data_IF_616734308199
#
_entry.id   IF_616734308199
#
_cell.length_a   1.000
_cell.length_b   1.000
_cell.length_c   1.000
_cell.angle_alpha   90.00
_cell.angle_beta   90.00
_cell.angle_gamma   90.00
#
_symmetry.space_group_name_H-M   'P 1'
#
loop_
_entity.id
_entity.type
_entity.pdbx_description
1 polymer ?
#
# COMPACT_ATOMS: atom_id res chain seq x y z
N UNK A 1 17.08 21.00 71.17
CA UNK A 1 16.74 21.87 71.64
C UNK A 1 15.16 22.52 70.43
N UNK A 2 13.97 22.03 70.74
CA UNK A 2 12.90 22.16 71.18
C UNK A 2 12.65 23.49 70.45
N UNK A 3 11.01 24.35 70.49
CA UNK A 3 9.51 23.62 70.57
C UNK A 3 9.16 24.23 69.26
N UNK A 4 7.79 24.19 68.49
CA UNK A 4 6.39 24.19 68.71
C UNK A 4 5.93 25.27 69.16
N UNK A 5 5.10 25.98 68.65
CA UNK A 5 3.37 25.48 68.74
C UNK A 5 2.59 26.65 68.58
N UNK A 6 1.67 26.11 67.31
CA UNK A 6 0.16 26.49 67.31
C UNK A 6 -0.05 27.68 66.63
N UNK A 7 -1.68 28.02 66.62
CA UNK A 7 -3.03 27.33 66.13
C UNK A 7 -3.76 28.01 65.01
N UNK A 8 -4.66 27.43 65.13
CA UNK A 8 -5.41 27.35 64.07
C UNK A 8 -6.95 27.96 64.34
N UNK A 9 -8.32 28.65 63.86
CA UNK A 9 -9.02 27.89 62.67
C UNK A 9 -9.95 28.99 61.68
N UNK A 10 -10.80 28.26 61.00
CA UNK A 10 -10.71 27.32 60.26
C UNK A 10 -11.51 27.20 58.92
N UNK A 11 -12.36 26.12 58.97
CA UNK A 11 -13.49 25.58 58.03
C UNK A 11 -14.00 25.91 56.70
N UNK A 12 -14.05 24.13 56.29
CA UNK A 12 -15.10 23.85 55.73
C UNK A 12 -14.78 22.56 54.60
N UNK A 13 -15.47 20.98 55.01
CA UNK A 13 -16.16 20.84 54.00
C UNK A 13 -15.54 18.90 53.08
N UNK A 14 -15.41 18.27 54.69
CA UNK A 14 -15.80 17.15 54.48
C UNK A 14 -15.90 16.05 52.81
N UNK A 15 -15.39 14.84 53.22
CA UNK A 15 -14.49 13.46 52.91
C UNK A 15 -15.50 12.28 53.61
N UNK A 16 -15.08 11.33 52.12
CA UNK A 16 -15.19 9.92 52.16
C UNK A 16 -16.65 9.27 52.56
N UNK A 17 -17.11 8.01 51.56
CA UNK A 17 -16.38 6.88 52.29
C UNK A 17 -16.50 5.41 51.51
N UNK A 18 -15.86 4.00 51.32
CA UNK A 18 -16.58 3.02 51.03
C UNK A 18 -16.96 2.47 51.92
N UNK A 19 -17.84 1.37 51.61
CA UNK A 19 -18.34 0.30 52.40
C UNK A 19 -18.69 -1.04 51.15
N UNK A 20 -18.23 -2.03 51.64
CA UNK A 20 -18.33 -3.51 50.99
C UNK A 20 -19.48 -4.66 51.19
N UNK A 21 -20.14 -5.12 50.25
CA UNK A 21 -20.84 -6.05 49.76
C UNK A 21 -21.80 -6.49 51.06
N UNK A 22 -22.87 -7.76 50.77
CA UNK A 22 -22.87 -8.85 49.80
C UNK A 22 -24.10 -9.13 48.27
N UNK A 23 -23.67 -10.25 47.72
CA UNK A 23 -24.84 -10.45 46.68
C UNK A 23 -25.66 -11.91 46.64
N UNK A 24 -26.84 -11.97 45.43
CA UNK A 24 -27.42 -12.95 45.23
C UNK A 24 -27.86 -13.12 43.78
N UNK A 25 -27.59 -14.36 43.37
CA UNK A 25 -28.56 -15.05 42.09
C UNK A 25 -29.79 -14.47 42.19
N UNK A 26 -30.71 -14.21 40.57
CA UNK A 26 -31.34 -15.05 40.29
C UNK A 26 -31.81 -14.98 37.98
N UNK A 27 -32.61 -15.29 37.89
CA UNK A 27 -32.75 -16.03 36.37
C UNK A 27 -33.68 -14.83 35.75
N UNK A 28 -33.27 -14.80 35.06
CA UNK A 28 -34.52 -14.29 33.54
C UNK A 28 -35.03 -15.17 32.89
N UNK A 29 -36.47 -15.57 33.69
CA UNK A 29 -37.44 -16.73 32.57
C UNK A 29 -37.64 -16.16 31.11
N UNK A 30 -37.55 -17.36 30.26
CA UNK A 30 -38.87 -17.42 29.06
C UNK A 30 -39.64 -17.83 29.11
N UNK A 31 -40.47 -16.64 28.40
CA UNK A 31 -41.80 -17.53 28.16
C UNK A 31 -42.28 -16.42 26.93
N UNK A 32 -43.44 -17.08 25.89
CA UNK A 32 -43.60 -16.73 24.18
C UNK A 32 -44.35 -15.40 24.23
N UNK A 33 -44.82 -14.84 22.84
CA UNK A 33 -45.36 -15.23 21.81
C UNK A 33 -45.28 -14.56 20.70
N UNK A 34 -45.00 -15.10 19.76
CA UNK A 34 -46.59 -14.65 18.13
C UNK A 34 -45.51 -15.56 16.85
N UNK A 35 -46.46 -16.20 16.14
CA UNK A 35 -46.52 -17.16 15.16
C UNK A 35 -46.11 -16.58 14.04
N UNK A 36 -45.80 -16.33 12.76
CA UNK A 36 -46.12 -16.82 11.22
C UNK A 36 -45.69 -16.02 10.57
N UNK A 37 -45.29 -16.83 9.33
CA UNK A 37 -45.04 -16.58 7.79
C UNK A 37 -42.89 -17.27 7.54
N UNK A 38 -43.62 -18.48 7.00
CA UNK A 38 -42.75 -19.17 5.70
C UNK A 38 -42.42 -18.03 5.09
N UNK A 39 -40.81 -17.83 4.29
CA UNK A 39 -40.73 -16.32 3.77
C UNK A 39 -39.32 -16.01 3.74
N UNK A 40 -38.33 -16.94 3.81
CA UNK A 40 -36.88 -16.58 3.83
C UNK A 40 -35.79 -18.00 3.45
N UNK A 41 -36.24 -17.90 1.84
CA UNK A 41 -35.04 -18.53 0.89
C UNK A 41 -34.59 -17.91 -0.14
N UNK A 42 -34.49 -16.72 -0.10
CA UNK A 42 -33.84 -16.06 -1.51
C UNK A 42 -33.51 -14.82 -1.28
N UNK A 43 -33.28 -14.37 0.14
CA UNK A 43 -32.49 -13.42 0.29
C UNK A 43 -30.90 -13.42 0.74
N UNK A 44 -30.55 -14.99 0.68
CA UNK A 44 -29.14 -15.45 1.08
C UNK A 44 -28.28 -15.20 -0.03
N UNK A 45 -28.97 -15.46 -0.93
CA UNK A 45 -28.41 -15.97 -2.21
C UNK A 45 -27.58 -14.78 -3.10
N UNK A 46 -28.24 -13.85 -3.36
CA UNK A 46 -28.11 -12.15 -3.81
C UNK A 46 -27.05 -11.82 -3.08
N UNK A 47 -27.39 -11.73 -1.46
CA UNK A 47 -25.56 -11.19 -0.88
C UNK A 47 -24.89 -12.08 -1.12
N UNK A 48 -24.68 -13.54 -1.29
CA UNK A 48 -23.26 -14.37 -2.05
C UNK A 48 -22.82 -13.96 -3.28
N UNK A 49 -24.27 -13.99 -4.22
CA UNK A 49 -23.20 -13.89 -5.47
C UNK A 49 -23.08 -11.94 -5.65
N UNK A 50 -23.38 -10.74 -5.00
CA UNK A 50 -23.04 -9.74 -4.87
C UNK A 50 -21.49 -9.53 -4.32
N UNK A 51 -21.24 -10.69 -3.09
CA UNK A 51 -19.97 -10.33 -2.68
C UNK A 51 -18.85 -11.50 -3.39
N UNK A 52 -19.25 -11.95 -3.95
CA UNK A 52 -18.73 -12.80 -5.37
C UNK A 52 -18.18 -12.39 -5.84
N UNK A 53 -19.19 -11.16 -6.80
CA UNK A 53 -18.73 -10.07 -7.99
C UNK A 53 -17.46 -9.59 -7.43
N UNK A 54 -17.20 -9.46 -6.59
CA UNK A 54 -16.29 -7.68 -6.14
C UNK A 54 -14.87 -8.52 -5.64
N UNK A 55 -14.95 -10.51 -5.61
CA UNK A 55 -13.22 -10.77 -5.33
C UNK A 55 -13.07 -11.68 -6.81
N UNK A 56 -12.59 -10.48 -7.48
CA UNK A 56 -12.25 -10.85 -8.85
C UNK A 56 -10.65 -11.22 -9.04
N UNK A 57 -10.07 -10.97 -7.69
CA UNK A 57 -8.69 -10.92 -7.98
C UNK A 57 -8.03 -12.07 -7.33
N UNK A 58 -7.89 -13.59 -8.28
CA UNK A 58 -7.23 -14.37 -7.94
C UNK A 58 -6.18 -14.79 -8.02
N UNK A 59 -4.89 -15.24 -7.55
CA UNK A 59 -3.79 -14.96 -7.55
C UNK A 59 -3.26 -16.55 -6.91
N UNK A 60 -2.39 -16.92 -7.55
CA UNK A 60 -1.63 -18.95 -7.44
C UNK A 60 -0.50 -18.40 -6.99
N UNK A 61 -0.04 -19.62 -5.56
CA UNK A 61 1.31 -19.27 -5.56
C UNK A 61 2.11 -20.03 -5.82
N UNK A 62 3.48 -19.73 -6.32
CA UNK A 62 4.53 -20.10 -7.48
C UNK A 62 3.87 -20.98 -8.46
N UNK A 63 2.59 -19.57 -9.23
CA UNK A 63 2.89 -20.17 -10.61
C UNK A 63 2.41 -19.07 -11.18
N UNK A 64 4.06 -18.38 -11.90
CA UNK A 64 4.09 -17.49 -12.53
C UNK A 64 3.28 -17.22 -13.87
N UNK A 65 3.34 -18.68 -14.87
CA UNK A 65 2.50 -19.34 -15.93
C UNK A 65 0.99 -18.87 -15.60
N UNK A 66 0.56 -19.24 -14.95
CA UNK A 66 -0.67 -18.98 -14.70
C UNK A 66 -1.21 -17.30 -14.04
N UNK A 67 -0.42 -16.77 -13.48
CA UNK A 67 -0.68 -15.56 -13.52
C UNK A 67 -0.67 -14.49 -14.55
N UNK A 68 0.65 -14.76 -15.42
CA UNK A 68 0.85 -13.71 -16.88
C UNK A 68 -0.45 -14.05 -17.78
N UNK A 69 -1.07 -15.63 -17.57
CA UNK A 69 -2.14 -15.80 -18.39
C UNK A 69 -2.86 -15.37 -18.54
N UNK A 70 -3.38 -14.45 -17.25
CA UNK A 70 -4.70 -13.90 -16.82
C UNK A 70 -4.82 -12.30 -17.52
N UNK A 71 -5.54 -12.82 -18.41
CA UNK A 71 -5.81 -11.04 -19.29
C UNK A 71 -7.01 -10.69 -19.19
N UNK A 72 -7.10 -9.10 -18.90
CA UNK A 72 -8.08 -7.91 -18.75
C UNK A 72 -8.59 -7.90 -19.74
N UNK A 73 -10.07 -7.88 -20.09
CA UNK A 73 -10.66 -6.62 -21.60
C UNK A 73 -10.43 -5.26 -21.02
N UNK A 74 -9.95 -4.32 -21.99
CA UNK A 74 -9.79 -3.00 -21.98
C UNK A 74 -11.18 -2.42 -22.39
N UNK A 75 -11.01 -2.23 -23.58
CA UNK A 75 -12.04 -1.53 -24.57
C UNK A 75 -11.97 -2.62 -25.79
N UNK A 76 -13.11 -2.76 -26.22
CA UNK A 76 -13.55 -3.69 -27.75
C UNK A 76 -12.72 -4.91 -27.75
N UNK A 77 -12.01 -5.24 -28.22
CA UNK A 77 -11.02 -6.62 -28.10
C UNK A 77 -9.65 -6.73 -27.93
N UNK A 78 -9.11 -5.68 -27.27
CA UNK A 78 -7.66 -4.92 -26.94
C UNK A 78 -7.65 -6.11 -25.60
N UNK A 79 -6.75 -6.39 -25.21
CA UNK A 79 -6.50 -7.44 -24.37
C UNK A 79 -5.75 -6.92 -23.51
N UNK A 80 -5.02 -6.65 -22.26
CA UNK A 80 -3.75 -6.27 -21.41
C UNK A 80 -3.59 -7.53 -20.31
N UNK A 81 -2.32 -7.67 -20.16
CA UNK A 81 -2.22 -8.52 -18.98
C UNK A 81 -2.69 -8.04 -17.40
N UNK A 82 -3.59 -8.88 -16.94
CA UNK A 82 -3.70 -7.79 -15.80
C UNK A 82 -3.56 -8.13 -14.30
N UNK A 83 -1.86 -8.60 -14.40
CA UNK A 83 -0.95 -8.10 -13.43
C UNK A 83 0.05 -7.19 -13.94
N UNK A 84 0.35 -6.25 -13.56
CA UNK A 84 1.89 -5.37 -13.57
C UNK A 84 2.68 -5.70 -13.16
N UNK A 85 3.95 -5.95 -13.93
CA UNK A 85 5.30 -5.49 -12.90
C UNK A 85 5.49 -4.97 -11.20
N UNK A 86 6.28 -5.03 -10.54
CA UNK A 86 6.71 -4.62 -9.91
C UNK A 86 8.00 -3.10 -9.92
N UNK A 87 7.80 -2.62 -11.34
CA UNK A 87 8.17 -1.10 -11.46
C UNK A 87 8.12 -0.29 -11.55
N UNK A 88 8.52 0.69 -10.65
CA UNK A 88 7.95 2.19 -9.93
C UNK A 88 8.91 2.77 -11.29
N UNK A 89 8.03 3.68 -12.19
CA UNK A 89 7.91 4.71 -12.86
C UNK A 89 7.56 5.95 -11.98
N UNK A 90 8.48 6.95 -11.52
CA UNK A 90 7.98 7.67 -11.10
C UNK A 90 8.39 9.31 -12.19
N UNK A 91 9.41 9.32 -12.93
CA UNK A 91 9.84 9.90 -14.19
C UNK A 91 9.05 10.55 -14.96
N UNK A 92 8.65 11.82 -15.22
CA UNK A 92 7.86 11.75 -16.22
C UNK A 92 8.36 11.94 -17.96
N UNK A 93 9.48 12.61 -17.80
CA UNK A 93 10.55 12.81 -19.28
C UNK A 93 11.06 11.80 -19.07
N UNK A 94 11.40 11.22 -20.73
CA UNK A 94 12.12 10.89 -21.57
C UNK A 94 13.60 11.60 -21.65
N UNK A 95 14.94 11.53 -21.87
CA UNK A 95 15.71 11.98 -22.19
C UNK A 95 15.45 12.85 -23.81
N UNK A 96 14.72 12.37 -24.76
CA UNK A 96 14.42 12.59 -26.30
C UNK A 96 13.00 13.84 -25.96
N UNK A 97 11.71 13.14 -24.78
CA UNK A 97 10.42 14.15 -24.74
C UNK A 97 10.80 15.26 -23.64
N UNK A 98 11.64 15.33 -23.13
CA UNK A 98 12.46 16.40 -22.35
C UNK A 98 11.67 17.64 -22.87
N UNK A 99 12.61 17.97 -23.99
CA UNK A 99 12.33 19.26 -24.92
C UNK A 99 10.80 19.69 -25.29
N UNK A 100 10.12 19.02 -25.82
CA UNK A 100 8.79 18.70 -26.19
C UNK A 100 7.72 19.19 -25.66
N UNK A 101 7.97 18.20 -24.76
CA UNK A 101 6.81 18.17 -23.61
C UNK A 101 6.95 19.15 -22.13
N UNK A 102 8.14 19.33 -22.07
CA UNK A 102 8.59 20.32 -21.01
C UNK A 102 8.37 21.86 -21.66
N UNK A 103 8.73 22.31 -22.98
CA UNK A 103 7.97 23.83 -23.65
C UNK A 103 6.66 23.73 -23.93
N UNK A 104 5.62 22.45 -24.21
CA UNK A 104 4.50 22.27 -23.90
C UNK A 104 3.96 23.30 -23.09
N UNK A 105 4.10 22.35 -21.88
CA UNK A 105 3.80 22.03 -20.35
C UNK A 105 4.36 24.36 -19.96
N UNK A 106 5.29 24.63 -20.03
CA UNK A 106 5.47 25.79 -20.32
C UNK A 106 4.58 26.70 -20.97
N UNK A 107 4.58 26.64 -22.30
CA UNK A 107 3.39 27.33 -23.10
C UNK A 107 1.95 27.23 -22.51
N UNK A 108 1.48 25.99 -22.31
CA UNK A 108 0.44 26.01 -21.68
C UNK A 108 -0.18 26.58 -20.30
N UNK A 109 0.72 27.38 -20.06
CA UNK A 109 0.43 28.41 -18.84
C UNK A 109 0.32 29.74 -19.78
N UNK A 110 -0.91 30.64 -19.07
CA UNK A 110 -1.55 31.42 -20.00
C UNK A 110 -0.37 32.80 -19.83
N UNK A 111 0.03 33.43 -18.75
CA UNK A 111 1.72 33.99 -18.72
C UNK A 111 2.31 34.13 -19.41
N UNK A 112 2.48 32.43 -20.10
CA UNK A 112 3.93 32.57 -20.72
C UNK A 112 3.74 32.94 -22.01
N UNK A 113 2.02 32.33 -22.86
CA UNK A 113 1.60 32.71 -23.68
C UNK A 113 1.06 34.14 -24.07
N UNK A 114 0.79 34.64 -22.83
CA UNK A 114 0.51 36.19 -23.47
C UNK A 114 2.23 37.18 -23.59
N UNK A 115 3.25 36.93 -23.11
CA UNK A 115 4.71 37.14 -23.29
C UNK A 115 5.22 36.59 -24.46
N UNK A 116 4.60 35.55 -24.80
CA UNK A 116 5.08 34.99 -25.92
C UNK A 116 4.61 36.23 -27.42
N UNK A 117 2.90 36.60 -27.17
CA UNK A 117 2.23 36.96 -28.29
C UNK A 117 3.19 38.55 -27.68
N UNK A 118 3.23 39.12 -27.01
CA UNK A 118 4.08 40.28 -26.71
C UNK A 118 5.29 40.68 -27.57
N UNK A 119 5.90 39.77 -27.60
CA UNK A 119 7.65 39.53 -28.30
C UNK A 119 7.21 39.29 -29.36
N UNK A 120 6.10 38.73 -30.28
CA UNK A 120 5.68 38.86 -31.50
C UNK A 120 5.51 40.16 -31.93
N UNK A 121 4.31 40.56 -31.31
CA UNK A 121 3.90 41.99 -31.38
C UNK A 121 5.42 43.05 -31.49
N UNK A 122 5.96 42.77 -30.87
CA UNK A 122 7.58 43.66 -30.84
C UNK A 122 8.44 43.65 -31.62
N UNK A 123 7.95 42.00 -32.29
CA UNK A 123 9.08 41.85 -33.06
C UNK A 123 9.17 42.54 -34.64
N UNK A 124 7.88 43.48 -34.67
CA UNK A 124 7.24 44.03 -36.22
C UNK A 124 8.33 45.80 -35.95
N UNK A 125 9.03 45.79 -36.78
CA UNK A 125 9.64 46.92 -36.46
C UNK A 125 8.80 48.37 -36.85
N UNK A 126 7.81 48.03 -37.64
CA UNK A 126 6.92 49.54 -37.46
C UNK A 126 6.19 49.81 -36.22
N UNK A 127 5.67 48.63 -35.25
CA UNK A 127 5.06 49.16 -33.98
C UNK A 127 6.10 49.17 -32.64
N UNK A 128 7.42 48.87 -33.27
CA UNK A 128 8.12 48.35 -32.29
C UNK A 128 9.07 49.68 -31.83
N UNK A 129 8.88 49.65 -30.34
CA UNK A 129 9.63 51.45 -29.84
C UNK A 129 10.90 50.24 -29.22
N UNK A 130 11.11 49.11 -28.50
CA UNK A 130 12.20 48.98 -28.58
C UNK A 130 12.86 47.30 -29.51
N UNK A 131 14.38 47.36 -29.33
CA UNK A 131 14.71 46.56 -29.77
C UNK A 131 14.07 44.79 -28.99
N UNK A 132 14.45 44.22 -30.12
CA UNK A 132 13.54 42.86 -30.31
C UNK A 132 14.03 41.67 -28.95
N UNK A 133 15.51 42.19 -29.22
CA UNK A 133 16.29 41.12 -27.60
C UNK A 133 15.72 41.58 -26.13
N UNK A 134 15.33 42.31 -26.19
CA UNK A 134 15.51 43.18 -24.66
C UNK A 134 14.34 42.65 -24.11
N UNK A 135 12.82 42.24 -24.67
CA UNK A 135 11.79 41.39 -24.04
C UNK A 135 12.40 40.06 -24.11
N UNK A 136 12.66 39.73 -25.45
CA UNK A 136 12.91 38.13 -26.20
C UNK A 136 14.40 37.28 -25.16
N UNK A 137 15.05 38.17 -25.15
CA UNK A 137 16.68 37.40 -23.65
C UNK A 137 15.65 37.40 -22.09
N UNK A 138 15.07 38.64 -21.72
CA UNK A 138 14.64 37.51 -19.87
C UNK A 138 13.68 36.30 -20.32
N UNK A 139 13.09 36.45 -21.54
CA UNK A 139 11.75 35.49 -21.45
C UNK A 139 12.32 34.35 -21.25
N UNK A 140 13.40 34.27 -22.85
CA UNK A 140 14.12 32.85 -22.91
C UNK A 140 14.70 32.35 -21.64
N UNK A 141 15.64 33.42 -20.95
CA UNK A 141 16.17 33.07 -19.80
C UNK A 141 15.32 32.36 -18.46
N UNK A 142 13.67 33.32 -18.13
CA UNK A 142 13.12 33.05 -17.61
C UNK A 142 12.74 31.19 -17.59
N UNK A 143 12.42 30.99 -19.42
CA UNK A 143 11.86 29.38 -19.64
C UNK A 143 13.49 28.61 -19.23
N UNK A 144 14.24 28.59 -19.61
CA UNK A 144 16.05 28.12 -19.49
C UNK A 144 15.92 27.63 -18.20
N UNK A 145 15.57 28.53 -17.14
CA UNK A 145 15.89 28.54 -15.97
C UNK A 145 14.87 27.28 -15.07
N UNK A 146 13.63 27.69 -15.35
CA UNK A 146 12.36 26.67 -15.07
C UNK A 146 13.05 25.28 -15.85
N UNK A 147 13.36 25.20 -17.01
CA UNK A 147 13.17 23.87 -17.69
C UNK A 147 14.80 23.38 -16.90
N UNK A 148 15.97 23.79 -16.80
CA UNK A 148 16.72 23.14 -15.92
C UNK A 148 16.42 23.02 -14.99
N UNK A 149 15.63 23.64 -13.77
CA UNK A 149 14.95 22.78 -12.55
C UNK A 149 13.95 21.84 -13.01
N UNK A 150 13.65 21.76 -13.50
CA UNK A 150 11.95 20.61 -13.74
C UNK A 150 13.06 19.41 -14.62
N UNK A 151 14.29 19.84 -15.24
CA UNK A 151 15.18 18.70 -15.34
C UNK A 151 16.00 18.32 -13.95
N UNK A 152 16.66 18.65 -13.74
CA UNK A 152 16.82 17.92 -12.43
C UNK A 152 16.21 17.87 -11.71
N UNK A 153 15.03 17.88 -11.38
CA UNK A 153 13.79 17.58 -10.77
C UNK A 153 13.52 15.72 -10.94
N UNK A 154 13.64 15.88 -12.39
CA UNK A 154 13.09 14.62 -12.80
C UNK A 154 14.48 13.80 -12.97
N UNK A 155 15.77 14.09 -13.25
CA UNK A 155 17.27 13.17 -13.48
C UNK A 155 17.14 12.51 -11.71
N UNK A 156 16.93 13.34 -10.59
CA UNK A 156 16.43 13.05 -9.77
C UNK A 156 15.72 12.02 -8.91
N UNK A 157 14.46 12.13 -9.71
CA UNK A 157 13.73 11.19 -9.90
C UNK A 157 13.69 9.45 -10.72
N UNK A 158 14.42 10.13 -11.80
CA UNK A 158 15.50 8.79 -12.45
C UNK A 158 16.03 8.23 -11.56
N UNK A 159 17.11 8.65 -10.26
CA UNK A 159 18.04 8.40 -9.94
C UNK A 159 17.63 7.38 -8.83
N UNK A 160 16.04 8.38 -8.32
CA UNK A 160 15.32 7.29 -7.14
C UNK A 160 14.75 6.11 -7.42
N UNK A 161 14.11 6.13 -8.41
CA UNK A 161 13.93 5.06 -9.59
C UNK A 161 14.64 3.99 -9.39
N UNK A 162 15.60 4.28 -9.95
CA UNK A 162 16.82 2.87 -10.19
C UNK A 162 17.32 2.73 -9.03
N UNK A 163 17.62 3.43 -7.39
CA UNK A 163 17.42 2.76 -6.27
C UNK A 163 16.90 2.10 -5.62
N UNK A 164 16.00 2.29 -5.99
CA UNK A 164 13.86 1.79 -5.54
C UNK A 164 14.10 0.35 -6.41
N UNK A 165 13.84 0.27 -7.59
CA UNK A 165 13.84 -0.95 -8.13
C UNK A 165 15.17 -2.01 -8.60
N UNK A 166 16.11 -1.59 -8.14
CA UNK A 166 17.34 -2.36 -7.87
C UNK A 166 17.89 -2.96 -6.27
N UNK A 167 16.81 -2.51 -5.40
CA UNK A 167 16.89 -3.20 -3.96
C UNK A 167 16.56 -4.36 -4.36
N UNK A 168 17.72 -5.34 -3.21
CA UNK A 168 17.62 -6.44 -3.66
C UNK A 168 16.62 -7.53 -2.53
N UNK A 169 15.77 -8.45 -2.74
CA UNK A 169 14.80 -9.15 -1.76
C UNK A 169 15.27 -10.74 -2.07
N UNK A 170 14.67 -11.48 -1.42
CA UNK A 170 14.90 -12.99 -1.47
C UNK A 170 13.91 -13.33 -1.81
N UNK A 171 13.37 -14.15 -3.17
CA UNK A 171 12.51 -14.91 -4.04
C UNK A 171 12.86 -16.16 -3.89
N UNK A 172 11.37 -16.53 -3.53
CA UNK A 172 11.76 -18.34 -4.14
C UNK A 172 11.78 -18.44 -5.68
N UNK A 173 12.63 -19.17 -6.14
CA UNK A 173 12.53 -20.17 -7.23
C UNK A 173 13.24 -21.30 -7.53
N UNK A 174 12.42 -22.23 -7.63
CA UNK A 174 12.08 -23.38 -7.81
C UNK A 174 12.22 -24.44 -6.08
N UNK A 175 13.13 -24.36 -5.74
CA UNK A 175 13.35 -25.23 -3.90
C UNK A 175 14.39 -24.11 -3.15
N UNK A 176 14.72 -23.52 -3.16
CA UNK A 176 15.31 -22.06 -2.76
C UNK A 176 15.00 -20.77 -2.78
N UNK A 177 15.50 -19.66 -1.71
CA UNK A 177 15.36 -18.50 -1.57
C UNK A 177 17.01 -17.52 -2.51
N UNK A 178 16.34 -17.05 -3.47
CA UNK A 178 17.42 -16.71 -4.60
C UNK A 178 17.36 -15.22 -4.37
N UNK A 179 18.55 -14.52 -4.56
CA UNK A 179 18.86 -12.76 -4.34
C UNK A 179 18.20 -12.35 -5.41
N UNK A 180 17.09 -11.44 -5.87
CA UNK A 180 16.71 -11.20 -7.05
C UNK A 180 16.27 -9.55 -6.60
N UNK A 181 15.99 -8.41 -7.77
CA UNK A 181 15.63 -7.19 -7.84
C UNK A 181 14.18 -6.83 -7.65
N UNK A 182 13.86 -5.79 -6.63
CA UNK A 182 12.50 -5.26 -6.00
C UNK A 182 11.81 -5.47 -7.57
N UNK A 183 12.74 -5.02 -9.35
CA UNK A 183 11.44 -5.27 -10.52
C UNK A 183 11.50 -6.78 -10.94
N UNK A 184 12.17 -7.11 -10.35
CA UNK A 184 11.91 -8.78 -11.27
C UNK A 184 10.66 -9.33 -10.44
N UNK A 185 10.35 -8.37 -8.97
CA UNK A 185 9.18 -9.55 -8.42
C UNK A 185 7.73 -9.30 -9.48
N UNK A 186 6.78 -10.26 -9.00
CA UNK A 186 5.86 -10.50 -10.05
C UNK A 186 4.93 -11.36 -9.06
N UNK A 187 3.68 -10.78 -9.00
CA UNK A 187 2.06 -11.16 -8.97
C UNK A 187 2.28 -13.25 -8.39
N UNK A 188 2.29 -13.70 -7.06
CA UNK A 188 1.95 -15.00 -6.58
C UNK A 188 3.50 -15.27 -6.78
N UNK A 189 4.62 -14.64 -6.37
CA UNK A 189 5.94 -14.95 -6.04
C UNK A 189 6.23 -14.88 -4.58
N UNK A 190 6.76 -15.95 -3.83
CA UNK A 190 6.83 -16.27 -2.18
C UNK A 190 8.29 -15.26 -1.85
N UNK A 191 8.57 -14.67 -1.43
CA UNK A 191 9.75 -13.72 -0.11
C UNK A 191 9.65 -14.02 0.88
N UNK A 192 11.03 -14.11 0.91
CA UNK A 192 11.68 -14.31 2.27
C UNK A 192 11.95 -12.72 2.74
N UNK A 193 11.26 -12.04 3.61
CA UNK A 193 11.99 -11.12 4.17
C UNK A 193 12.16 -10.69 5.37
N UNK A 194 13.28 -9.80 5.90
CA UNK A 194 14.48 -10.38 7.14
C UNK A 194 13.66 -9.06 8.25
N UNK A 195 14.43 -9.18 9.52
CA UNK A 195 13.98 -8.09 10.50
C UNK A 195 14.59 -6.35 9.40
N UNK A 196 14.32 -5.29 9.52
CA UNK A 196 14.45 -4.32 9.39
C UNK A 196 14.51 -4.10 7.69
N UNK A 197 13.99 -4.78 6.70
CA UNK A 197 13.74 -4.82 5.60
C UNK A 197 12.81 -4.03 5.07
N UNK A 198 12.48 -2.61 4.61
CA UNK A 198 11.85 -2.63 4.19
C UNK A 198 10.51 -3.73 2.76
N UNK A 199 9.28 -3.48 3.23
CA UNK A 199 8.31 -4.58 2.16
C UNK A 199 8.58 -4.21 0.21
N UNK A 200 8.58 -4.96 -0.08
CA UNK A 200 9.17 -4.32 -1.81
C UNK A 200 7.70 -4.47 -2.32
N UNK A 201 6.36 -4.71 -2.11
CA UNK A 201 5.33 -5.25 -2.93
C UNK A 201 4.11 -5.54 -1.75
N UNK A 202 3.00 -5.66 -1.93
CA UNK A 202 2.11 -5.76 -1.22
C UNK A 202 1.75 -7.17 -0.96
N UNK A 203 2.30 -7.89 0.35
CA UNK A 203 2.60 -9.56 0.59
C UNK A 203 1.81 -9.96 1.63
N UNK A 204 0.45 -11.08 1.31
CA UNK A 204 0.38 -11.49 1.99
C UNK A 204 1.53 -12.73 2.85
N UNK A 205 1.30 -12.46 4.66
CA UNK A 205 1.81 -12.94 5.55
C UNK A 205 1.39 -14.44 5.53
N UNK A 206 2.41 -15.33 5.44
CA UNK A 206 1.91 -16.66 5.41
C UNK A 206 2.90 -17.54 6.81
N UNK A 207 3.99 -17.21 7.18
CA UNK A 207 4.65 -17.43 8.08
C UNK A 207 5.48 -16.59 8.84
N UNK A 208 5.90 -15.92 10.05
CA UNK A 208 7.10 -15.55 10.67
C UNK A 208 7.67 -16.44 11.48
N UNK A 209 9.44 -16.10 12.33
CA UNK A 209 9.52 -16.76 13.35
C UNK A 209 9.01 -16.93 14.29
N UNK A 210 8.58 -15.73 14.64
CA UNK A 210 7.71 -15.46 15.97
C UNK A 210 6.58 -16.44 16.56
N UNK A 211 6.37 -16.39 17.91
CA UNK A 211 5.01 -17.10 18.07
C UNK A 211 3.70 -16.96 17.77
N UNK A 212 2.79 -17.34 17.66
CA UNK A 212 1.86 -17.35 16.98
C UNK A 212 1.46 -16.56 15.25
N UNK A 213 2.74 -16.64 14.98
CA UNK A 213 3.12 -16.17 13.72
C UNK A 213 2.65 -14.85 13.05
N UNK A 214 2.52 -13.90 14.15
CA UNK A 214 3.17 -12.38 14.27
C UNK A 214 4.44 -12.03 13.72
N UNK A 215 4.24 -10.64 12.98
CA UNK A 215 4.74 -9.72 12.16
C UNK A 215 5.04 -8.36 12.99
N UNK A 216 5.45 -7.90 13.36
CA UNK A 216 5.60 -6.07 13.96
C UNK A 216 5.76 -5.40 12.38
N UNK A 217 5.16 -4.41 12.17
CA UNK A 217 5.88 -3.70 10.79
C UNK A 217 5.28 -2.50 11.31
N UNK A 218 6.54 -1.44 10.98
CA UNK A 218 6.30 0.46 11.17
C UNK A 218 5.97 0.94 9.67
N UNK A 219 5.14 1.13 10.03
CA UNK A 219 4.41 2.33 9.03
C UNK A 219 4.84 3.61 8.56
N UNK A 220 5.99 4.11 9.41
CA UNK A 220 6.36 5.37 9.46
C UNK A 220 6.61 6.18 8.11
N UNK A 221 6.53 5.05 7.18
CA UNK A 221 7.25 5.45 5.61
C UNK A 221 5.87 5.93 4.73
N UNK A 222 4.53 5.46 5.29
CA UNK A 222 3.31 5.21 4.57
C UNK A 222 2.53 6.23 5.41
N UNK A 223 2.28 6.04 6.78
CA UNK A 223 1.08 6.88 7.29
C UNK A 223 1.62 8.17 8.22
N UNK A 224 3.01 8.29 8.60
CA UNK A 224 3.85 8.90 9.81
C UNK A 224 3.98 8.58 10.90
N UNK A 225 2.96 7.23 10.94
CA UNK A 225 3.00 6.60 12.66
C UNK A 225 4.14 5.71 12.76
N UNK A 226 4.91 5.98 14.19
CA UNK A 226 5.87 5.09 14.78
C UNK A 226 5.45 4.47 15.45
N UNK A 227 4.40 3.96 15.92
CA UNK A 227 3.80 2.96 16.57
C UNK A 227 4.16 1.65 15.60
N UNK A 228 4.66 0.23 16.26
CA UNK A 228 4.24 -0.58 15.54
C UNK A 228 3.06 -1.68 15.71
N UNK A 229 2.70 -1.98 14.42
CA UNK A 229 1.35 -2.60 14.21
C UNK A 229 1.66 -3.50 14.41
N UNK A 230 1.28 -4.82 14.88
CA UNK A 230 1.45 -6.18 14.32
C UNK A 230 -0.01 -6.55 13.51
N UNK A 231 0.96 -7.85 12.65
CA UNK A 231 0.41 -8.50 11.50
C UNK A 231 0.22 -9.89 12.15
N UNK A 232 -0.87 -10.86 11.56
CA UNK A 232 -0.85 -12.13 11.80
C UNK A 232 -0.93 -13.11 10.58
N UNK A 233 -0.35 -14.54 10.55
CA UNK A 233 -0.53 -14.94 9.54
C UNK A 233 -1.44 -15.94 9.78
N UNK A 234 -2.34 -16.10 8.87
CA UNK A 234 -3.53 -17.37 9.11
C UNK A 234 -2.54 -18.22 9.54
N UNK A 235 -3.47 -19.25 10.82
CA UNK A 235 -2.97 -20.34 11.40
C UNK A 235 -2.47 -21.17 10.96
N UNK A 236 -2.91 -21.69 10.27
CA UNK A 236 -3.11 -22.83 9.07
C UNK A 236 -1.84 -22.92 8.43
N UNK A 237 -1.17 -21.98 8.07
CA UNK A 237 -0.48 -21.88 6.93
C UNK A 237 1.25 -21.53 8.24
N UNK A 238 0.77 -21.17 9.61
CA UNK A 238 2.10 -20.66 10.40
C UNK A 238 3.07 -22.57 10.72
N UNK A 239 1.57 -23.26 10.99
CA UNK A 239 2.63 -24.80 11.31
C UNK A 239 3.36 -25.49 10.32
N UNK A 240 2.89 -25.15 8.96
CA UNK A 240 3.94 -26.22 7.97
C UNK A 240 4.29 -25.16 7.10
N UNK A 241 4.41 -24.13 7.48
CA UNK A 241 5.07 -23.37 6.17
C UNK A 241 6.23 -22.68 6.95
N UNK A 242 7.20 -23.80 8.11
CA UNK A 242 8.31 -22.59 8.76
C UNK A 242 9.57 -23.42 7.80
N UNK A 243 9.46 -24.00 7.12
CA UNK A 243 10.89 -24.30 6.15
C UNK A 243 10.66 -24.42 5.09
N UNK A 244 11.79 -23.48 4.24
CA UNK A 244 12.26 -23.30 3.00
C UNK A 244 11.20 -24.33 2.00
N UNK A 245 11.49 -25.82 2.27
CA UNK A 245 11.17 -26.40 1.44
C UNK A 245 9.97 -27.06 1.47
N UNK A 246 9.20 -26.92 2.69
CA UNK A 246 7.39 -26.92 2.65
C UNK A 246 7.17 -25.65 1.82
N UNK A 247 7.80 -24.02 1.89
CA UNK A 247 6.96 -23.20 1.05
C UNK A 247 7.26 -23.23 -0.22
N UNK A 248 8.22 -23.96 -0.87
CA UNK A 248 8.56 -24.40 -1.86
C UNK A 248 7.48 -25.49 -2.81
N UNK A 249 6.72 -26.74 -1.64
CA UNK A 249 6.19 -26.92 -2.47
C UNK A 249 4.37 -26.31 -1.84
N UNK A 250 4.27 -25.44 -1.52
CA UNK A 250 3.25 -24.33 -1.14
C UNK A 250 2.40 -24.22 -2.20
N UNK A 251 1.04 -24.50 -2.53
CA UNK A 251 -0.06 -24.25 -3.61
C UNK A 251 -1.19 -23.42 -3.25
N UNK A 252 -1.38 -22.40 -2.91
CA UNK A 252 -2.42 -22.18 -2.41
C UNK A 252 -2.83 -20.99 -3.10
N UNK A 253 -4.09 -20.57 -3.33
CA UNK A 253 -4.90 -19.77 -4.17
C UNK A 253 -5.61 -19.01 -3.45
N UNK A 254 -5.08 -17.77 -3.54
CA UNK A 254 -5.53 -16.23 -2.77
C UNK A 254 -6.97 -15.51 -3.93
N UNK A 255 -7.79 -15.77 -3.14
CA UNK A 255 -9.13 -14.65 -3.83
C UNK A 255 -9.72 -13.32 -3.42
N UNK A 256 -9.34 -12.42 -3.77
CA UNK A 256 -9.04 -11.18 -3.04
C UNK A 256 -10.01 -9.68 -3.97
N UNK A 257 -10.30 -8.69 -3.10
CA UNK A 257 -11.06 -7.91 -4.07
C UNK A 257 -9.57 -6.93 -5.01
N UNK A 258 -9.63 -6.00 -5.89
CA UNK A 258 -8.99 -5.76 -6.76
C UNK A 258 -8.57 -4.32 -5.46
N UNK A 259 -7.32 -4.46 -6.70
CA UNK A 259 -6.26 -3.32 -5.97
C UNK A 259 -7.32 -1.69 -5.54
N UNK A 260 -7.50 -1.45 -4.44
CA UNK A 260 -7.97 0.04 -4.27
C UNK A 260 -7.27 0.87 -3.38
N UNK A 261 -7.57 1.98 -3.09
CA UNK A 261 -6.62 3.08 -2.05
C UNK A 261 -6.91 2.94 -0.57
N UNK A 262 -7.99 1.89 -0.05
CA UNK A 262 -7.86 1.89 1.32
C UNK A 262 -7.03 1.28 1.96
N UNK A 263 -6.20 1.84 2.52
CA UNK A 263 -4.81 1.16 2.83
C UNK A 263 -5.21 -0.04 4.94
N UNK A 264 -6.65 0.17 5.05
CA UNK A 264 -7.36 -0.36 5.91
C UNK A 264 -8.34 -1.39 5.89
N UNK A 265 -8.65 -1.41 4.72
CA UNK A 265 -9.62 -1.81 3.89
C UNK A 265 -8.73 -3.31 2.84
N UNK A 266 -9.32 -4.53 3.56
CA UNK A 266 -8.58 -5.67 2.42
C UNK A 266 -9.53 -6.61 2.93
N UNK A 267 -10.21 -7.25 2.25
CA UNK A 267 -11.07 -8.62 1.90
C UNK A 267 -10.31 -9.91 0.69
N UNK A 268 -10.44 -10.84 1.89
CA UNK A 268 -10.11 -11.98 0.58
C UNK A 268 -9.87 -13.28 1.43
N UNK A 269 -10.01 -14.33 0.31
CA UNK A 269 -9.58 -15.95 1.37
C UNK A 269 -8.97 -16.52 0.93
N UNK A 270 -7.86 -16.91 1.22
CA UNK A 270 -6.76 -18.33 0.68
C UNK A 270 -7.43 -19.38 1.00
N UNK A 271 -7.47 -20.02 -0.31
CA UNK A 271 -7.68 -21.71 0.00
C UNK A 271 -6.34 -22.24 -0.19
N UNK A 272 -6.52 -23.23 0.36
CA UNK A 272 -5.54 -23.89 0.43
C UNK A 272 -5.40 -25.53 1.30
N UNK A 273 -5.09 -26.76 0.42
CA UNK A 273 -5.54 -27.82 1.31
C UNK A 273 -6.88 -28.41 1.06
N UNK A 274 -7.72 -28.16 0.40
CA UNK A 274 -9.49 -27.79 0.49
C UNK A 274 -9.76 -27.05 1.61
N UNK A 275 -9.25 -26.16 2.45
CA UNK A 275 -9.31 -25.36 3.46
C UNK A 275 -9.37 -23.92 3.13
N UNK A 276 -10.60 -22.99 3.68
CA UNK A 276 -10.33 -21.65 3.30
C UNK A 276 -10.13 -20.93 4.30
N UNK A 277 -9.70 -19.84 4.47
CA UNK A 277 -9.11 -18.76 5.94
C UNK A 277 -9.61 -17.80 4.71
N UNK A 278 -10.18 -16.97 5.86
CA UNK A 278 -10.27 -15.35 5.78
C UNK A 278 -9.70 -14.58 5.81
N UNK A 279 -9.12 -14.01 4.88
CA UNK A 279 -8.33 -12.87 5.15
C UNK A 279 -8.65 -11.25 5.31
N UNK A 280 -7.86 -10.29 5.97
CA UNK A 280 -8.15 -9.04 6.26
C UNK A 280 -6.72 -8.43 6.08
N UNK A 281 -6.98 -7.14 6.86
CA UNK A 281 -6.00 -5.99 6.78
C UNK A 281 -4.98 -6.47 7.68
N UNK A 282 -5.35 -7.17 8.77
CA UNK A 282 -4.14 -7.80 9.65
C UNK A 282 -3.46 -9.18 9.30
N UNK A 283 -3.58 -9.21 7.90
CA UNK A 283 -2.83 -10.67 7.46
C UNK A 283 -2.13 -9.90 6.44
N UNK A 284 -1.80 -8.91 5.77
CA UNK A 284 -1.31 -8.10 4.78
C UNK A 284 -0.61 -7.28 5.22
N UNK A 285 1.04 -7.35 4.91
CA UNK A 285 1.91 -6.40 4.62
C UNK A 285 1.92 -5.13 3.64
N UNK A 286 1.88 -3.88 3.68
CA UNK A 286 1.88 -3.27 2.49
C UNK A 286 3.03 -2.81 2.34
N UNK A 287 3.55 -2.29 1.07
CA UNK A 287 4.47 -1.82 0.08
C UNK A 287 4.82 -0.41 1.39
N UNK A 288 6.46 -0.57 1.80
CA UNK A 288 6.64 0.52 2.08
C UNK A 288 6.77 -0.01 3.80
N UNK A 289 6.01 -0.47 4.27
CA UNK A 289 6.68 -1.30 5.59
C UNK A 289 7.77 -1.46 5.91
N UNK A 290 7.96 -1.55 6.78
CA UNK A 290 9.36 -1.62 7.35
C UNK A 290 9.50 -2.64 8.60
N UNK A 291 9.59 -4.04 8.35
CA UNK A 291 9.63 -5.17 9.27
C UNK A 291 10.61 -4.86 10.66
N UNK A 292 10.40 -4.76 11.74
CA UNK A 292 10.27 -4.92 13.16
C UNK A 292 10.50 -5.99 14.25
N UNK A 293 11.05 -6.09 14.79
CA UNK A 293 10.94 -7.31 16.11
C UNK A 293 10.26 -8.65 15.32
N UNK A 294 10.80 -8.82 14.29
CA UNK A 294 10.61 -10.45 13.41
C UNK A 294 11.52 -10.50 12.51
N UNK A 295 12.67 -11.68 12.98
CA UNK A 295 14.00 -12.23 12.45
C UNK A 295 13.96 -12.32 11.09
N UNK A 296 12.37 -13.28 10.32
CA UNK A 296 12.36 -13.59 9.48
C UNK A 296 10.64 -14.17 9.36
N UNK A 297 10.48 -13.38 8.37
CA UNK A 297 8.90 -13.47 7.66
C UNK A 297 8.59 -14.24 6.02
N UNK A 298 7.53 -14.67 5.98
CA UNK A 298 7.47 -15.56 4.32
C UNK A 298 5.91 -15.10 3.95
N UNK A 299 6.49 -14.74 3.18
CA UNK A 299 4.54 -13.94 2.44
C UNK A 299 4.73 -14.17 0.76
N UNK A 300 3.41 -14.25 0.57
CA UNK A 300 2.91 -14.17 -0.76
C UNK A 300 2.74 -12.74 -1.93
N UNK A 301 3.37 -12.08 -2.68
CA UNK A 301 2.98 -11.63 -3.32
C UNK A 301 1.56 -11.10 -3.97
N UNK A 302 0.93 -10.36 -3.39
CA UNK A 302 -0.48 -10.04 -3.99
C UNK A 302 -0.51 -9.04 -5.46
N UNK A 303 -0.41 -8.37 -4.50
CA UNK A 303 -0.09 -6.88 -5.73
C UNK A 303 1.20 -6.06 -6.01
N UNK A 304 1.73 -6.02 -6.99
CA UNK A 304 2.98 -5.24 -7.52
C UNK A 304 2.75 -3.97 -8.12
N UNK A 305 3.63 -3.24 -7.93
CA UNK A 305 3.97 -2.20 -8.91
C UNK A 305 3.04 -0.96 -8.65
N UNK A 306 2.42 -0.48 -9.81
CA UNK A 306 1.07 0.62 -9.41
C UNK A 306 0.06 0.04 -8.97
N UNK A 307 -0.10 -0.93 -8.93
CA UNK A 307 -1.21 -1.84 -8.19
C UNK A 307 -0.85 -2.08 -6.47
N UNK A 308 0.30 -1.75 -6.09
CA UNK A 308 0.04 -1.86 -4.99
C UNK A 308 -1.09 -0.97 -4.14
N UNK A 309 -1.61 -1.43 -3.14
CA UNK A 309 -2.13 -0.61 -2.20
C UNK A 309 -1.36 0.53 -0.97
N UNK A 310 -0.12 -0.03 -1.23
CA UNK A 310 0.54 0.83 -0.18
C UNK A 310 1.28 1.68 -0.94
N UNK A 311 1.80 3.15 -0.76
CA UNK A 311 2.00 4.56 -1.74
C UNK A 311 3.10 4.03 -2.83
N UNK A 312 2.57 4.67 -4.16
CA UNK A 312 3.34 4.82 -5.05
C UNK A 312 4.55 5.82 -4.83
N UNK A 313 5.45 5.23 -4.12
CA UNK A 313 6.26 6.38 -3.60
C UNK A 313 6.88 7.27 -4.73
#
# INVERSE_FOLDING_TARGET
>A
MRSEMGDTPGRGGAQRSCLKKPGLSENCERRPEGTTSAGSLAYGEDLEEEKNSAFTWEVKANNRTYNNQLKEKVFLCWQRKKYKGNIIHTAKYNVFSFLPLNLYEQFHRMSNLYFLFIIILQGIPEISTLPWFTLFTPFTCLLIIRATRDLADDIGRHRSDRTINSRPCQMLVGSSFLWRKWKDLCVGDLVCLHKDNTVPADVLLLASTEPSSLCYVETADIDGETNLKFRQAPMGTHQALTNERKMASFQGTVVCEEPNSQMHHFLGCLEWEGKKYSLDSGNILLRGCKIRNTDTCYGLVIYAGTAALGPAA
#
